data_IF_831497552692
#
_entry.id   IF_831497552692
#
_cell.length_a   1.000
_cell.length_b   1.000
_cell.length_c   1.000
_cell.angle_alpha   90.00
_cell.angle_beta   90.00
_cell.angle_gamma   90.00
#
_symmetry.space_group_name_H-M   'P 1'
#
loop_
_entity.id
_entity.type
_entity.pdbx_description
1 polymer ?
#
# COMPACT_ATOMS: atom_id res chain seq x y z
N UNK A 1 5.69 -23.86 -16.97
CA UNK A 1 6.57 -22.32 -17.33
C UNK A 1 5.52 -21.52 -17.83
N UNK A 2 5.95 -20.24 -16.58
CA UNK A 2 5.06 -19.22 -16.93
C UNK A 2 5.02 -18.25 -17.96
N UNK A 3 3.78 -18.17 -18.78
CA UNK A 3 3.73 -16.94 -19.66
C UNK A 3 4.82 -15.58 -19.37
N UNK A 4 5.37 -14.89 -20.43
CA UNK A 4 5.71 -13.65 -19.54
C UNK A 4 4.44 -12.69 -19.45
N UNK A 5 3.18 -12.70 -20.19
CA UNK A 5 2.04 -11.95 -19.24
C UNK A 5 1.33 -12.55 -18.31
N UNK A 6 1.68 -13.93 -17.75
CA UNK A 6 1.70 -14.11 -16.34
C UNK A 6 2.36 -13.65 -15.39
N UNK A 7 3.81 -13.26 -15.54
CA UNK A 7 4.77 -13.14 -14.90
C UNK A 7 4.34 -11.56 -14.67
N UNK A 8 3.63 -11.04 -15.20
CA UNK A 8 2.83 -9.45 -14.93
C UNK A 8 1.92 -9.64 -14.39
N UNK A 9 1.02 -10.71 -14.25
CA UNK A 9 -0.40 -10.97 -13.43
C UNK A 9 0.14 -11.28 -12.00
N UNK A 10 1.13 -12.26 -12.17
CA UNK A 10 1.40 -12.52 -10.88
C UNK A 10 2.07 -11.27 -9.58
N UNK A 11 2.86 -10.64 -10.39
CA UNK A 11 3.52 -9.31 -9.81
C UNK A 11 2.16 -8.25 -9.77
N UNK A 12 1.56 -7.81 -10.30
CA UNK A 12 0.20 -7.18 -10.04
C UNK A 12 -0.20 -7.79 -8.89
N UNK A 13 -0.88 -8.75 -8.48
CA UNK A 13 -1.39 -9.44 -7.73
C UNK A 13 -0.97 -9.21 -6.03
N UNK A 14 0.80 -9.87 -5.97
CA UNK A 14 1.36 -9.77 -5.46
C UNK A 14 1.77 -8.43 -4.49
N UNK A 15 1.52 -7.24 -5.29
CA UNK A 15 1.43 -5.94 -4.98
C UNK A 15 0.16 -5.39 -4.85
N UNK A 16 -0.85 -5.99 -4.80
CA UNK A 16 -2.42 -5.91 -4.55
C UNK A 16 -3.45 -5.54 -5.30
N UNK A 17 -2.57 -5.14 -6.87
CA UNK A 17 -3.67 -5.42 -7.81
C UNK A 17 -4.04 -6.79 -8.57
N UNK A 18 -5.75 -6.16 -8.42
CA UNK A 18 -6.24 -7.27 -9.02
C UNK A 18 -6.86 -7.05 -10.46
N UNK A 19 -6.68 -7.74 -11.49
CA UNK A 19 -7.05 -7.95 -12.96
C UNK A 19 -8.85 -8.26 -12.85
N UNK A 20 -9.70 -7.64 -13.54
CA UNK A 20 -10.98 -7.59 -13.31
C UNK A 20 -11.61 -8.11 -14.09
N UNK A 21 -11.07 -7.22 -15.64
CA UNK A 21 -11.26 -7.84 -16.42
C UNK A 21 -10.19 -8.15 -17.44
N UNK A 22 -9.92 -8.98 -18.13
CA UNK A 22 -9.15 -9.50 -18.90
C UNK A 22 -9.20 -9.85 -20.51
N UNK A 23 -10.51 -9.23 -20.62
CA UNK A 23 -11.02 -8.90 -21.85
C UNK A 23 -10.52 -9.53 -23.46
N UNK A 24 -11.00 -10.14 -24.07
CA UNK A 24 -10.58 -10.60 -25.55
C UNK A 24 -9.70 -10.11 -26.13
N UNK A 25 -9.04 -9.01 -26.41
CA UNK A 25 -8.53 -8.21 -26.90
C UNK A 25 -7.04 -7.43 -26.80
N UNK A 26 -6.46 -7.99 -25.41
CA UNK A 26 -5.38 -7.74 -24.71
C UNK A 26 -5.24 -6.36 -24.03
N UNK A 27 -6.61 -5.72 -23.30
CA UNK A 27 -6.45 -4.86 -22.30
C UNK A 27 -6.83 -5.77 -20.81
N UNK A 28 -6.07 -5.31 -19.76
CA UNK A 28 -7.05 -5.48 -18.77
C UNK A 28 -7.01 -4.49 -17.73
N UNK A 29 -8.34 -4.72 -17.27
CA UNK A 29 -8.46 -3.40 -16.02
C UNK A 29 -8.40 -4.10 -14.92
N UNK A 30 -7.71 -3.24 -14.48
CA UNK A 30 -6.81 -3.60 -12.94
C UNK A 30 -7.43 -2.47 -11.71
N UNK A 31 -7.31 -3.24 -10.56
CA UNK A 31 -8.02 -2.63 -9.67
C UNK A 31 -6.87 -2.62 -7.99
N UNK A 32 -6.76 -1.95 -7.35
CA UNK A 32 -5.88 -1.78 -6.56
C UNK A 32 -6.88 -2.44 -5.08
N UNK A 33 -6.31 -3.65 -4.81
CA UNK A 33 -7.00 -4.05 -3.82
C UNK A 33 -7.56 -3.65 -2.38
N UNK A 34 -6.87 -2.54 -2.15
CA UNK A 34 -6.83 -1.95 -0.84
C UNK A 34 -6.89 -0.06 -1.15
N UNK A 35 -6.61 -0.13 -2.10
CA UNK A 35 -6.76 1.70 -2.01
C UNK A 35 -7.63 2.06 -2.96
N UNK A 36 -8.61 3.31 -2.95
CA UNK A 36 -10.03 3.12 -3.18
C UNK A 36 -9.89 4.70 -4.65
N UNK A 37 -8.65 3.68 -5.59
CA UNK A 37 -8.50 4.79 -6.95
C UNK A 37 -9.27 3.98 -7.73
N UNK A 38 -9.50 4.78 -8.80
CA UNK A 38 -10.14 4.59 -10.31
C UNK A 38 -9.21 3.39 -10.73
N UNK A 39 -10.17 2.39 -11.57
CA UNK A 39 -9.28 1.28 -11.77
C UNK A 39 -8.87 1.84 -13.06
N UNK A 40 -7.51 1.07 -13.29
CA UNK A 40 -6.49 1.45 -14.71
C UNK A 40 -6.83 0.54 -15.56
N UNK A 41 -6.02 1.17 -17.25
CA UNK A 41 -6.20 0.17 -18.05
C UNK A 41 -4.91 -0.48 -18.62
N UNK A 42 -4.43 -1.42 -18.59
CA UNK A 42 -3.09 -1.72 -19.11
C UNK A 42 -3.26 -2.68 -20.56
N UNK A 43 -2.82 -1.44 -21.73
CA UNK A 43 -3.11 -2.36 -23.01
C UNK A 43 -1.82 -3.13 -23.37
N UNK A 44 -1.91 -4.62 -23.37
CA UNK A 44 -0.34 -5.85 -23.59
C UNK A 44 -0.31 -5.73 -25.21
N UNK A 45 0.92 -6.12 -25.19
CA UNK A 45 1.42 -6.14 -27.05
C UNK A 45 0.89 -5.30 -27.30
N UNK A 46 1.32 -3.70 -26.92
CA UNK A 46 1.56 -2.56 -27.74
C UNK A 46 2.31 -1.81 -27.69
N UNK A 47 3.48 -2.71 -27.31
CA UNK A 47 5.33 -2.10 -27.20
C UNK A 47 6.12 -2.59 -27.78
N UNK A 48 7.15 -2.06 -28.42
CA UNK A 48 8.43 -2.55 -28.77
C UNK A 48 9.36 -2.93 -27.85
N UNK A 49 10.85 -3.41 -27.73
CA UNK A 49 12.10 -3.12 -27.09
C UNK A 49 12.51 -1.66 -26.55
N UNK A 50 11.87 -0.77 -27.56
CA UNK A 50 12.32 0.70 -27.62
C UNK A 50 11.43 1.43 -27.06
N UNK A 51 10.00 0.80 -26.24
CA UNK A 51 9.28 1.50 -26.36
C UNK A 51 8.12 2.61 -26.66
N UNK A 52 8.30 2.16 -28.51
CA UNK A 52 7.03 2.34 -29.80
C UNK A 52 6.09 1.35 -29.98
N UNK A 53 5.10 2.08 -29.96
CA UNK A 53 3.71 1.68 -30.30
C UNK A 53 3.66 1.10 -31.77
N UNK A 54 3.71 -0.48 -31.97
CA UNK A 54 3.08 -1.04 -33.00
C UNK A 54 2.11 -2.11 -33.39
N UNK A 55 1.88 -1.80 -34.52
CA UNK A 55 0.69 -2.58 -34.53
C UNK A 55 0.88 -4.24 -34.51
N UNK A 56 0.63 -4.84 -33.59
CA UNK A 56 0.35 -6.03 -33.13
C UNK A 56 0.91 -7.20 -33.00
N UNK A 57 1.60 -7.71 -34.04
CA UNK A 57 2.53 -8.89 -34.41
C UNK A 57 4.07 -9.11 -33.49
N UNK A 58 4.25 -7.93 -33.07
CA UNK A 58 5.51 -7.75 -32.71
C UNK A 58 5.89 -7.18 -31.53
N UNK A 59 4.72 -6.83 -30.85
CA UNK A 59 4.65 -5.80 -29.32
C UNK A 59 4.97 -7.18 -28.75
N UNK A 60 5.67 -6.32 -27.27
CA UNK A 60 5.48 -7.27 -25.81
C UNK A 60 5.77 -6.28 -25.11
N UNK A 61 5.06 -5.45 -24.90
CA UNK A 61 4.85 -4.68 -23.92
C UNK A 61 3.67 -4.31 -22.82
N UNK A 62 3.51 -3.31 -22.46
CA UNK A 62 2.13 -2.81 -21.88
C UNK A 62 2.60 -1.13 -21.60
N UNK A 63 1.17 -0.54 -21.97
CA UNK A 63 0.87 0.76 -21.43
C UNK A 63 -0.26 1.22 -20.65
N UNK A 64 -0.30 1.90 -20.17
CA UNK A 64 -1.21 2.12 -19.14
C UNK A 64 -2.07 3.27 -19.56
N UNK A 65 -3.75 3.18 -20.02
CA UNK A 65 -4.41 4.07 -20.67
C UNK A 65 -4.13 5.65 -19.70
N UNK A 66 -4.59 5.36 -18.48
CA UNK A 66 -4.94 6.81 -17.69
C UNK A 66 -3.93 7.04 -17.68
N UNK A 67 -2.46 6.98 -17.51
CA UNK A 67 -1.24 7.34 -17.06
C UNK A 67 0.25 6.91 -18.22
N UNK A 68 -0.28 7.25 -19.74
CA UNK A 68 0.80 6.54 -20.96
C UNK A 68 2.06 7.10 -20.79
N UNK A 69 2.56 7.93 -19.81
CA UNK A 69 4.21 7.45 -19.62
C UNK A 69 4.63 6.29 -18.53
N UNK A 70 3.70 5.14 -18.25
CA UNK A 70 3.93 4.38 -17.38
C UNK A 70 3.77 2.96 -18.42
N UNK A 71 5.15 2.82 -18.95
CA UNK A 71 5.53 1.43 -19.84
C UNK A 71 6.00 0.72 -19.41
N UNK A 72 5.78 -0.53 -19.70
CA UNK A 72 6.60 -1.86 -19.42
C UNK A 72 6.99 -2.35 -20.77
N UNK A 73 8.08 -3.47 -20.74
CA UNK A 73 8.74 -3.82 -22.11
C UNK A 73 9.07 -5.09 -21.18
N UNK A 74 8.59 -6.06 -21.74
CA UNK A 74 8.60 -7.92 -21.16
C UNK A 74 9.49 -8.46 -22.27
N UNK A 75 11.02 -8.26 -21.98
CA UNK A 75 11.96 -8.77 -22.50
C UNK A 75 11.81 -10.78 -22.67
N UNK A 76 12.29 -11.04 -23.75
CA UNK A 76 12.83 -12.48 -23.54
C UNK A 76 13.65 -12.77 -22.66
N UNK A 77 15.03 -11.96 -22.36
CA UNK A 77 15.88 -12.51 -21.09
C UNK A 77 14.96 -11.79 -19.62
N UNK A 78 14.98 -13.25 -19.14
CA UNK A 78 13.80 -13.25 -17.96
C UNK A 78 14.48 -11.99 -17.18
N UNK A 79 15.51 -12.06 -16.76
CA UNK A 79 16.42 -11.21 -15.51
C UNK A 79 15.68 -10.01 -15.77
N UNK A 80 16.35 -9.37 -16.69
CA UNK A 80 15.98 -8.20 -17.22
C UNK A 80 14.34 -7.87 -17.51
N UNK A 81 13.60 -8.85 -17.53
CA UNK A 81 12.13 -9.08 -17.50
C UNK A 81 11.12 -8.84 -15.95
N UNK A 82 12.00 -9.41 -15.20
CA UNK A 82 11.79 -9.14 -14.27
C UNK A 82 11.87 -8.30 -12.89
N UNK A 83 13.21 -7.39 -13.46
CA UNK A 83 13.56 -6.19 -12.92
C UNK A 83 12.34 -4.89 -13.04
N UNK A 84 12.34 -5.07 -14.87
CA UNK A 84 11.18 -4.12 -15.58
C UNK A 84 9.94 -3.87 -14.88
N UNK A 85 9.45 -5.79 -14.60
CA UNK A 85 8.03 -5.94 -13.94
C UNK A 85 7.89 -5.11 -12.76
N UNK A 86 8.85 -5.60 -11.88
CA UNK A 86 9.49 -5.14 -10.59
C UNK A 86 9.14 -3.48 -10.16
N UNK A 87 9.66 -3.04 -11.24
CA UNK A 87 9.90 -1.70 -11.12
C UNK A 87 8.36 -0.82 -11.60
N UNK A 88 7.76 -1.75 -12.81
CA UNK A 88 6.34 -0.84 -13.56
C UNK A 88 5.28 -1.54 -12.35
N UNK A 89 5.67 -2.50 -11.62
CA UNK A 89 4.25 -2.28 -10.67
C UNK A 89 4.49 -1.55 -9.31
N UNK A 90 5.90 -1.33 -8.55
CA UNK A 90 6.37 -0.77 -8.05
C UNK A 90 5.47 1.53 -8.53
N UNK A 91 5.89 1.82 -10.04
CA UNK A 91 5.74 2.83 -10.15
C UNK A 91 3.99 2.87 -10.55
N UNK A 92 3.18 1.77 -10.67
CA UNK A 92 1.94 1.43 -10.62
C UNK A 92 1.18 2.34 -9.07
N UNK A 93 1.77 1.09 -7.74
CA UNK A 93 1.31 1.01 -7.17
C UNK A 93 1.79 2.32 -6.01
N UNK A 94 3.08 3.70 -6.11
CA UNK A 94 3.29 4.76 -6.13
C UNK A 94 2.43 5.86 -7.09
N UNK A 95 2.00 5.15 -7.92
CA UNK A 95 1.20 6.23 -8.48
C UNK A 95 -0.08 6.44 -8.31
N UNK A 96 -1.22 4.61 -7.60
CA UNK A 96 -2.14 4.80 -7.11
C UNK A 96 -2.02 5.55 -5.19
N UNK A 97 -1.33 5.35 -4.54
CA UNK A 97 -1.04 5.59 -3.25
C UNK A 97 -1.27 7.42 -3.53
N UNK A 98 -0.41 8.50 -5.12
CA UNK A 98 -0.43 9.80 -4.66
C UNK A 98 -1.49 10.50 -5.31
N UNK A 99 -2.79 9.51 -5.93
CA UNK A 99 -3.40 9.92 -6.50
C UNK A 99 -4.62 9.52 -5.08
N UNK A 100 -4.45 8.22 -4.30
CA UNK A 100 -5.31 8.40 -3.37
C UNK A 100 -5.01 9.57 -2.50
N UNK A 101 -4.04 9.85 -1.94
CA UNK A 101 -3.67 10.80 -1.21
C UNK A 101 -4.30 12.03 -1.89
N UNK A 102 -4.19 12.35 -3.31
CA UNK A 102 -4.86 13.34 -3.85
C UNK A 102 -3.71 14.73 -3.98
N UNK A 103 -3.63 16.08 -4.74
CA UNK A 103 -2.70 16.98 -4.04
C UNK A 103 -2.79 17.58 -2.92
N UNK A 104 -1.76 17.20 -2.51
CA UNK A 104 -1.19 17.66 -0.66
C UNK A 104 -1.41 19.09 -0.99
N UNK A 105 -2.93 19.78 -0.34
CA UNK A 105 -2.73 21.03 -0.26
C UNK A 105 -1.44 21.08 1.00
N UNK A 106 -0.81 21.91 0.93
CA UNK A 106 0.18 22.57 2.33
C UNK A 106 -0.47 22.31 3.28
N UNK A 107 -1.21 21.66 4.12
CA UNK A 107 -1.59 21.96 5.21
C UNK A 107 -0.10 21.60 6.57
N UNK A 108 0.27 22.56 6.72
CA UNK A 108 1.42 22.93 7.57
C UNK A 108 1.27 22.23 9.09
N UNK A 109 0.05 21.83 9.43
CA UNK A 109 -0.40 21.10 10.80
C UNK A 109 -0.22 19.62 10.62
N UNK A 110 0.88 18.93 11.62
CA UNK A 110 0.74 17.24 11.07
C UNK A 110 -1.08 17.02 12.25
N UNK A 111 -1.55 16.22 11.19
CA UNK A 111 -2.90 15.21 11.19
C UNK A 111 -2.59 14.51 13.05
N UNK A 112 -2.91 14.80 13.79
CA UNK A 112 -2.64 13.97 14.90
C UNK A 112 -4.24 13.17 15.28
N UNK A 113 -4.27 11.76 15.46
CA UNK A 113 -4.74 10.71 15.87
C UNK A 113 -4.18 10.34 17.49
N UNK A 114 -5.37 10.35 17.89
CA UNK A 114 -5.13 10.06 19.66
C UNK A 114 -6.06 8.83 20.07
N UNK A 115 -5.37 7.83 20.28
CA UNK A 115 -6.01 6.83 20.93
C UNK A 115 -5.67 6.59 22.40
N UNK A 116 -6.73 6.51 23.13
CA UNK A 116 -7.31 6.39 24.39
C UNK A 116 -7.72 4.74 25.26
N UNK A 117 -6.46 4.58 25.93
CA UNK A 117 -5.76 3.28 26.24
C UNK A 117 -6.58 2.97 27.67
N UNK A 118 -6.87 3.97 28.26
CA UNK A 118 -6.94 4.18 30.15
C UNK A 118 -8.06 3.25 29.74
N UNK A 119 -9.12 2.57 29.09
CA UNK A 119 -10.41 1.68 28.77
C UNK A 119 -9.73 0.68 28.18
N UNK A 120 -8.86 0.44 27.47
CA UNK A 120 -9.17 -0.73 27.06
C UNK A 120 -8.39 -2.27 27.90
N UNK A 121 -9.35 -3.20 27.52
CA UNK A 121 -8.78 -4.49 28.65
C UNK A 121 -8.75 -5.80 27.70
N UNK A 122 -8.38 -5.64 26.46
CA UNK A 122 -8.38 -6.34 25.66
C UNK A 122 -7.28 -6.18 24.20
N UNK A 123 -6.46 -7.48 23.62
CA UNK A 123 -5.91 -7.41 22.14
C UNK A 123 -7.45 -6.98 21.11
N UNK A 124 -8.53 -7.54 21.54
CA UNK A 124 -9.50 -7.12 20.14
C UNK A 124 -10.50 -5.97 20.88
N UNK A 125 -10.29 -5.53 21.85
CA UNK A 125 -10.59 -3.82 21.88
C UNK A 125 -9.69 -2.92 21.33
N UNK A 126 -8.61 -3.04 21.65
CA UNK A 126 -7.18 -2.27 21.18
C UNK A 126 -7.21 -2.45 19.83
N UNK A 127 -7.35 -3.31 19.07
CA UNK A 127 -7.74 -3.53 17.27
C UNK A 127 -8.90 -2.84 16.55
N UNK A 128 -9.89 -2.60 17.21
CA UNK A 128 -10.71 -2.17 17.42
C UNK A 128 -10.22 -0.54 17.51
N UNK A 129 -10.28 -0.20 18.45
CA UNK A 129 -9.73 1.44 18.76
C UNK A 129 -8.61 1.99 17.53
N UNK A 130 -7.60 1.28 16.87
CA UNK A 130 -6.89 1.49 16.11
C UNK A 130 -8.02 1.67 14.66
N UNK A 131 -8.26 0.44 14.53
CA UNK A 131 -9.16 0.33 13.44
C UNK A 131 -10.04 1.77 13.08
N UNK A 132 -10.89 1.93 13.69
CA UNK A 132 -11.71 2.64 14.25
C UNK A 132 -11.07 4.27 14.02
N UNK A 133 -9.87 4.57 14.67
CA UNK A 133 -8.97 6.08 14.32
C UNK A 133 -8.42 6.01 13.45
N UNK A 134 -8.08 5.00 12.57
CA UNK A 134 -7.08 5.43 11.79
C UNK A 134 -8.39 4.74 10.09
N UNK A 135 -9.48 4.09 10.49
CA UNK A 135 -10.18 4.02 9.57
C UNK A 135 -9.73 3.15 8.59
N UNK A 136 -9.28 2.10 9.53
CA UNK A 136 -8.71 0.73 8.24
C UNK A 136 -9.26 0.26 7.45
N UNK A 137 -9.28 -0.35 6.12
CA UNK A 137 -10.11 -0.74 5.39
C UNK A 137 -10.68 -1.74 5.62
N UNK A 138 -11.66 -2.46 5.61
CA UNK A 138 -13.03 -3.19 5.34
C UNK A 138 -12.28 -5.03 5.39
N UNK A 139 -11.43 -4.86 4.84
CA UNK A 139 -10.48 -6.00 4.52
C UNK A 139 -9.51 -6.55 6.02
N UNK A 140 -10.08 -5.38 6.83
CA UNK A 140 -8.77 -5.37 8.10
C UNK A 140 -9.15 -6.96 9.00
N UNK A 141 -8.00 -7.86 9.04
CA UNK A 141 -8.65 -9.13 9.60
C UNK A 141 -8.70 -9.09 10.77
N UNK A 142 -8.87 -8.27 11.81
CA UNK A 142 -8.74 -7.90 13.27
C UNK A 142 -8.15 -9.02 14.25
N UNK A 143 -6.51 -8.74 13.77
CA UNK A 143 -5.51 -9.85 14.53
C UNK A 143 -4.07 -8.72 14.32
N UNK A 144 -3.25 -9.47 15.36
CA UNK A 144 -2.24 -8.73 15.66
C UNK A 144 -1.29 -7.88 14.18
N UNK A 145 -0.67 -9.63 13.25
CA UNK A 145 -0.52 -9.48 12.08
C UNK A 145 -1.25 -8.00 11.51
N UNK A 146 -2.18 -8.17 11.21
CA UNK A 146 -2.83 -7.56 10.57
C UNK A 146 -2.78 -5.73 10.77
N UNK A 147 -2.89 -5.87 12.30
CA UNK A 147 -2.47 -4.04 12.61
C UNK A 147 -1.20 -3.67 12.06
N UNK A 148 -0.22 -4.54 12.34
CA UNK A 148 1.19 -4.21 12.05
C UNK A 148 1.26 -3.70 10.30
N UNK A 149 0.26 -4.47 9.47
CA UNK A 149 0.75 -4.53 8.57
C UNK A 149 0.04 -2.78 8.17
N UNK A 150 -0.71 -2.52 8.61
CA UNK A 150 -1.88 -1.31 8.88
C UNK A 150 -1.03 -0.50 8.68
N UNK A 151 -0.51 -0.34 9.85
CA UNK A 151 0.51 0.60 11.01
C UNK A 151 1.81 0.98 9.95
N UNK A 152 2.26 0.09 9.26
CA UNK A 152 3.37 0.54 8.08
C UNK A 152 2.63 0.67 6.86
N UNK A 153 1.44 0.89 6.59
CA UNK A 153 1.41 1.02 5.16
C UNK A 153 0.38 3.01 5.46
N UNK A 154 -0.54 3.30 5.80
CA UNK A 154 -1.19 3.99 6.35
C UNK A 154 -1.63 4.80 5.53
N UNK A 155 -1.62 4.71 3.90
CA UNK A 155 -0.96 5.47 2.99
C UNK A 155 -2.56 6.01 2.46
N UNK A 156 -3.53 5.17 3.13
CA UNK A 156 -4.97 5.47 2.73
C UNK A 156 -5.29 7.05 3.55
N UNK A 157 -4.65 7.46 4.15
CA UNK A 157 -4.43 8.48 5.15
C UNK A 157 -3.64 9.53 4.27
N UNK A 158 -4.44 10.79 3.89
CA UNK A 158 -4.71 11.95 3.04
C UNK A 158 -3.41 13.17 3.19
N UNK A 159 -2.96 12.60 4.60
CA UNK A 159 -1.95 13.82 5.42
C UNK A 159 -0.42 13.50 4.87
N UNK A 160 0.18 14.74 5.17
CA UNK A 160 1.49 15.40 4.58
C UNK A 160 2.68 14.64 6.18
N UNK A 161 2.04 14.89 7.17
CA UNK A 161 2.29 14.73 8.71
C UNK A 161 1.63 13.83 9.35
N UNK A 162 2.02 12.35 10.06
CA UNK A 162 0.79 12.27 10.84
C UNK A 162 1.85 11.93 12.71
N UNK A 163 1.04 12.16 13.46
CA UNK A 163 1.19 12.40 14.97
C UNK A 163 0.44 11.37 15.47
N UNK A 164 0.64 10.14 15.91
CA UNK A 164 0.33 9.10 16.42
C UNK A 164 0.47 9.27 18.27
N UNK A 165 -0.69 9.55 19.01
CA UNK A 165 -0.64 9.80 20.64
C UNK A 165 -1.59 8.33 20.81
N UNK A 166 -0.39 8.04 21.63
CA UNK A 166 -0.67 6.63 22.51
C UNK A 166 -0.86 7.31 24.35
N UNK A 167 -2.43 7.29 24.85
CA UNK A 167 -2.58 8.13 25.82
C UNK A 167 -2.90 6.84 27.14
N UNK A 168 -2.66 6.99 28.27
CA UNK A 168 -2.86 5.66 29.22
C UNK A 168 -2.18 4.86 29.02
N UNK A 169 -0.71 5.01 28.78
CA UNK A 169 -0.19 3.36 28.48
C UNK A 169 0.49 3.21 30.15
N UNK A 170 0.26 3.82 30.82
CA UNK A 170 0.60 3.77 32.35
C UNK A 170 -0.65 2.55 33.02
N UNK A 171 -2.15 3.08 32.58
CA UNK A 171 -3.23 2.23 33.48
C UNK A 171 -3.39 1.07 32.03
N UNK A 172 -2.55 0.96 31.11
CA UNK A 172 -2.65 -0.30 30.23
C UNK A 172 -1.66 -1.34 31.14
N UNK A 173 -0.22 -0.63 31.08
CA UNK A 173 0.32 -1.60 31.75
C UNK A 173 0.28 -1.93 33.35
N UNK A 174 -0.48 -1.60 34.03
CA UNK A 174 -1.44 -2.02 35.35
C UNK A 174 -1.81 -3.59 35.18
N UNK A 175 -2.91 -2.65 34.32
CA UNK A 175 -4.27 -3.63 33.66
C UNK A 175 -3.91 -5.09 33.08
N UNK A 176 -2.93 -4.88 32.35
CA UNK A 176 -2.93 -5.81 31.18
C UNK A 176 -1.57 -6.06 30.31
N UNK A 177 -0.28 -5.69 30.97
CA UNK A 177 0.75 -6.11 31.25
C UNK A 177 1.56 -6.91 30.03
N UNK A 178 1.02 -7.94 29.40
CA UNK A 178 1.61 -8.44 28.19
C UNK A 178 0.64 -7.89 27.55
N UNK A 179 -0.48 -7.52 26.87
CA UNK A 179 -0.90 -6.16 26.25
C UNK A 179 -0.05 -5.29 25.74
N UNK A 180 0.01 -4.61 27.12
CA UNK A 180 1.35 -3.62 27.13
C UNK A 180 2.61 -3.97 26.36
N UNK A 181 3.02 -4.87 26.85
CA UNK A 181 4.76 -5.00 26.54
C UNK A 181 4.42 -5.26 24.69
N UNK A 182 3.67 -6.10 23.91
CA UNK A 182 3.23 -5.91 23.07
C UNK A 182 3.10 -4.50 22.22
N UNK A 183 2.42 -3.92 22.71
CA UNK A 183 2.12 -2.66 22.14
C UNK A 183 3.50 -1.90 22.22
N UNK A 184 4.01 -1.83 23.18
CA UNK A 184 5.35 -1.13 23.27
C UNK A 184 6.33 -1.53 22.35
N UNK A 185 6.34 -2.97 21.59
CA UNK A 185 7.52 -3.68 21.07
C UNK A 185 6.80 -3.43 19.79
N UNK A 186 5.77 -3.34 19.35
CA UNK A 186 5.06 -2.81 18.09
C UNK A 186 5.36 -1.45 17.98
N UNK A 187 5.12 -0.46 18.54
CA UNK A 187 5.23 0.85 18.89
C UNK A 187 6.57 1.20 18.01
N UNK A 188 7.96 0.57 18.79
CA UNK A 188 9.16 0.91 18.62
C UNK A 188 9.41 0.26 16.71
N UNK A 189 9.19 -0.96 16.27
CA UNK A 189 9.05 -1.43 15.38
C UNK A 189 8.43 -0.52 14.22
N UNK A 190 7.15 0.03 14.29
CA UNK A 190 6.58 0.99 13.62
C UNK A 190 7.58 2.24 13.31
N UNK A 191 7.80 2.42 14.45
CA UNK A 191 8.95 4.06 14.43
C UNK A 191 9.99 3.94 13.47
N UNK A 192 10.46 2.70 13.87
CA UNK A 192 11.82 1.99 12.80
C UNK A 192 11.85 2.52 11.58
N UNK A 193 10.43 1.51 11.23
CA UNK A 193 9.86 1.67 9.94
C UNK A 193 9.93 2.57 9.11
N UNK A 194 8.83 3.83 9.63
CA UNK A 194 9.12 5.40 9.01
C UNK A 194 9.93 6.19 9.22
N UNK A 195 10.53 6.15 10.12
CA UNK A 195 12.19 6.51 10.31
C UNK A 195 12.84 6.51 9.11
N UNK A 196 13.23 5.04 8.62
CA UNK A 196 14.00 4.12 7.74
C UNK A 196 13.05 5.12 6.08
N UNK A 197 12.37 5.51 5.78
CA UNK A 197 11.67 5.95 4.79
C UNK A 197 11.75 7.12 4.51
N UNK A 198 12.25 8.21 5.40
CA UNK A 198 12.27 9.93 5.90
C UNK A 198 10.63 10.16 5.80
N UNK A 199 9.35 9.13 5.85
CA UNK A 199 8.26 9.80 5.76
C UNK A 199 8.07 10.39 7.42
N UNK A 200 7.04 11.23 7.44
CA UNK A 200 7.08 12.24 8.86
C UNK A 200 5.91 11.53 9.51
N UNK A 201 5.95 10.12 10.00
CA UNK A 201 4.96 9.69 11.11
C UNK A 201 5.44 9.45 12.33
N UNK A 202 5.04 10.19 13.32
CA UNK A 202 5.86 10.03 14.74
C UNK A 202 4.82 9.71 15.89
N UNK A 203 5.06 8.49 16.65
CA UNK A 203 4.11 7.97 17.60
C UNK A 203 4.96 8.63 18.85
N UNK A 204 3.76 8.91 19.52
CA UNK A 204 4.06 9.43 21.27
C UNK A 204 3.51 8.20 22.19
N UNK A 205 4.11 8.28 22.77
CA UNK A 205 3.79 7.21 24.13
C UNK A 205 3.29 8.33 25.36
N UNK A 206 1.88 8.37 25.89
CA UNK A 206 1.75 9.16 27.06
C UNK A 206 1.35 8.10 27.91
N UNK A 207 1.42 8.45 29.54
CA UNK A 207 1.38 7.78 30.64
C UNK A 207 0.05 8.23 31.29
#
# INVERSE_FOLDING_TARGET
MMSRIDELRSALHDAGWDVVDDGEGGAWVVRHHFLPVPPLTLHLDVLDWMGRELDDEQAYGCRVEEVPEFSLYLSRNRVTRREAIAEFVQQLTEHAHRTHRGPVAPTTAPAEYVLALRNVRSSGELLRLFAKTFRFPDHFGGTWAALDDCMRDLAWLQEGHIIVRLRGMDALAEREPALHRGLVDSVELWQDHWQGRGEVVQFVVEG
#
